data_IF_958447126964
#
_entry.id   IF_958447126964
#
_cell.length_a   1.000
_cell.length_b   1.000
_cell.length_c   1.000
_cell.angle_alpha   90.00
_cell.angle_beta   90.00
_cell.angle_gamma   90.00
#
_symmetry.space_group_name_H-M   'P 1'
#
loop_
_entity.id
_entity.type
_entity.pdbx_description
1 polymer ?
#
# COMPACT_ATOMS: atom_id res chain seq x y z
N UNK A 1 -3.30 7.29 10.96
CA UNK A 1 -2.46 8.41 11.38
C UNK A 1 -1.21 8.83 11.09
N UNK A 2 -0.66 7.77 10.84
CA UNK A 2 0.53 7.28 10.29
C UNK A 2 1.05 8.21 8.96
N UNK A 3 -0.58 8.14 7.43
CA UNK A 3 -0.15 8.65 6.16
C UNK A 3 -0.36 10.08 6.67
N UNK A 4 -0.06 10.82 7.70
CA UNK A 4 -0.42 11.99 7.43
C UNK A 4 0.37 12.71 8.17
N UNK A 5 1.38 11.81 9.50
CA UNK A 5 2.64 12.10 9.56
C UNK A 5 3.59 12.17 8.71
N UNK A 6 3.58 10.85 7.52
CA UNK A 6 4.60 10.57 6.57
C UNK A 6 4.52 12.02 5.78
N UNK A 7 3.51 12.41 5.73
CA UNK A 7 2.82 13.35 4.45
C UNK A 7 3.40 15.14 5.06
N UNK A 8 3.18 15.13 6.26
CA UNK A 8 3.74 16.89 7.02
C UNK A 8 5.40 16.08 7.29
N UNK A 9 5.76 15.28 7.65
CA UNK A 9 7.16 14.85 7.32
C UNK A 9 8.23 15.23 5.98
N UNK A 10 7.43 14.60 4.94
CA UNK A 10 7.87 14.40 3.26
C UNK A 10 7.55 16.17 3.04
N UNK A 11 6.59 16.81 3.12
CA UNK A 11 6.68 18.34 2.66
C UNK A 11 7.36 19.15 4.12
N UNK A 12 7.74 18.50 5.14
CA UNK A 12 8.61 19.92 6.20
C UNK A 12 9.61 20.08 5.78
N UNK A 13 10.29 19.59 4.93
CA UNK A 13 11.77 19.72 3.80
C UNK A 13 11.47 21.24 3.17
N UNK A 14 10.56 21.41 2.53
CA UNK A 14 10.56 22.64 2.23
C UNK A 14 10.00 23.80 2.67
N UNK A 15 9.17 23.28 4.47
CA UNK A 15 8.43 24.51 4.94
C UNK A 15 7.25 25.18 4.63
N UNK A 16 6.44 24.30 3.71
CA UNK A 16 5.41 25.07 3.17
C UNK A 16 3.63 24.78 3.00
N UNK A 17 3.87 23.74 4.03
CA UNK A 17 2.79 23.07 4.86
C UNK A 17 3.10 22.99 6.11
N UNK A 18 1.79 23.15 6.69
CA UNK A 18 1.78 23.24 8.31
C UNK A 18 0.22 22.41 8.68
N UNK A 19 0.15 21.88 9.84
CA UNK A 19 -1.05 21.05 10.27
C UNK A 19 -1.59 21.81 11.63
N UNK A 20 -2.64 22.12 11.70
CA UNK A 20 -3.06 22.41 13.36
C UNK A 20 -4.47 21.39 13.60
N UNK A 21 -3.39 20.83 14.51
CA UNK A 21 -4.72 20.07 15.38
C UNK A 21 -5.37 20.67 16.30
N UNK A 22 -6.44 20.45 16.25
CA UNK A 22 -8.07 21.14 16.90
C UNK A 22 -8.84 20.27 17.32
N UNK A 23 -8.67 20.49 18.93
CA UNK A 23 -9.56 19.22 19.68
C UNK A 23 -10.69 19.98 19.41
N UNK A 24 -11.66 19.28 19.23
CA UNK A 24 -13.51 19.49 18.92
C UNK A 24 -13.76 18.61 20.27
N UNK A 25 -15.36 19.76 21.03
CA UNK A 25 -15.56 19.34 22.20
C UNK A 25 -16.63 18.25 22.14
N UNK A 26 -16.09 17.05 22.18
CA UNK A 26 -17.45 16.04 22.69
C UNK A 26 -18.49 16.76 22.80
N UNK A 27 -19.74 16.21 22.37
CA UNK A 27 -21.06 16.59 23.22
C UNK A 27 -21.39 14.85 24.38
N UNK A 28 -20.60 14.04 23.43
CA UNK A 28 -20.65 12.76 24.94
C UNK A 28 -19.35 12.87 25.89
N UNK A 29 -19.81 12.55 27.18
CA UNK A 29 -18.78 12.58 28.21
C UNK A 29 -18.12 11.67 28.77
N UNK A 30 -18.54 10.57 27.67
CA UNK A 30 -18.39 9.14 27.80
C UNK A 30 -17.57 8.59 26.55
N UNK A 31 -16.81 7.94 26.45
CA UNK A 31 -16.19 7.48 25.23
C UNK A 31 -16.60 5.85 25.96
N UNK A 32 -17.51 5.13 25.00
CA UNK A 32 -17.51 3.91 25.02
C UNK A 32 -16.26 2.82 23.83
N UNK A 33 -15.48 1.95 25.06
CA UNK A 33 -15.03 0.98 24.21
C UNK A 33 -15.55 -0.29 24.55
N UNK A 34 -16.32 -0.97 23.61
CA UNK A 34 -17.12 -1.91 24.43
C UNK A 34 -17.84 -1.56 25.23
N UNK A 35 -17.81 -2.68 26.33
CA UNK A 35 -18.90 -2.37 27.67
C UNK A 35 -17.95 -1.69 28.46
N UNK A 36 -16.90 -0.75 28.57
CA UNK A 36 -16.10 -0.41 29.18
C UNK A 36 -16.49 1.31 29.28
N UNK A 37 -17.17 2.08 30.14
CA UNK A 37 -16.73 3.73 29.75
C UNK A 37 -15.59 3.99 30.50
N UNK A 38 -14.65 4.80 29.93
CA UNK A 38 -13.40 5.35 30.14
C UNK A 38 -14.19 6.66 30.52
N UNK A 39 -14.12 7.45 31.51
CA UNK A 39 -13.63 8.79 32.01
C UNK A 39 -12.17 9.02 31.68
N UNK A 40 -12.20 9.79 30.62
CA UNK A 40 -10.73 10.18 30.53
C UNK A 40 -11.37 11.77 31.22
N UNK A 41 -9.68 12.40 31.25
CA UNK A 41 -9.97 13.53 31.69
C UNK A 41 -9.76 14.26 30.02
N UNK A 42 -10.03 15.32 29.78
CA UNK A 42 -9.96 15.49 28.54
C UNK A 42 -8.62 16.06 28.26
N UNK A 43 -8.13 17.09 29.20
CA UNK A 43 -6.54 17.80 29.20
C UNK A 43 -5.86 16.96 28.93
N UNK A 44 -5.99 15.44 29.92
CA UNK A 44 -4.73 14.59 29.60
C UNK A 44 -4.88 13.53 28.52
N UNK A 45 -6.16 13.37 27.99
CA UNK A 45 -6.23 12.94 26.53
C UNK A 45 -5.54 13.42 25.30
N UNK A 46 -6.05 15.19 25.87
CA UNK A 46 -5.44 15.98 24.68
C UNK A 46 -3.93 16.29 24.42
N UNK A 47 -3.35 16.12 25.86
CA UNK A 47 -2.11 15.40 25.87
C UNK A 47 -1.22 14.59 25.30
N UNK A 48 -1.57 13.60 25.87
CA UNK A 48 -1.38 12.33 25.28
C UNK A 48 -1.52 12.07 23.58
N UNK A 49 -2.88 12.43 22.96
CA UNK A 49 -2.80 12.67 21.58
C UNK A 49 -1.82 13.55 21.29
N UNK A 50 -1.12 14.71 21.33
CA UNK A 50 -0.48 15.67 21.19
C UNK A 50 0.67 15.56 21.10
N UNK A 51 1.28 14.35 21.97
CA UNK A 51 2.20 14.10 22.14
C UNK A 51 3.15 13.78 21.22
N UNK A 52 2.29 13.32 20.52
CA UNK A 52 2.61 12.16 19.15
C UNK A 52 2.45 13.17 17.95
N UNK A 53 2.07 13.78 17.95
CA UNK A 53 1.98 14.97 16.37
C UNK A 53 2.82 15.70 16.50
N UNK A 54 3.75 15.86 15.11
CA UNK A 54 4.76 16.98 15.22
C UNK A 54 4.82 18.13 14.14
N UNK A 55 3.30 18.59 14.59
CA UNK A 55 2.74 19.96 14.82
C UNK A 55 2.41 20.38 15.39
N UNK A 56 1.62 21.92 15.42
CA UNK A 56 0.85 22.59 16.16
C UNK A 56 -0.07 22.43 17.00
N UNK A 57 -1.16 22.90 17.59
CA UNK A 57 -2.45 22.90 18.11
C UNK A 57 -2.71 24.00 18.63
N UNK A 58 -4.11 24.32 18.22
CA UNK A 58 -5.41 25.60 19.21
C UNK A 58 -4.92 24.87 20.55
N UNK A 59 -4.55 25.78 21.64
CA UNK A 59 -4.91 25.24 23.05
C UNK A 59 -5.76 25.03 23.58
N UNK A 60 -5.91 23.92 24.29
CA UNK A 60 -7.06 22.97 24.60
C UNK A 60 -8.51 24.28 25.62
N UNK A 61 -7.40 24.89 26.26
CA UNK A 61 -8.27 26.40 27.00
C UNK A 61 -9.04 27.56 26.09
N UNK A 62 -7.88 27.59 24.89
CA UNK A 62 -8.43 28.57 23.33
C UNK A 62 -10.31 27.88 23.26
N UNK A 63 -10.83 28.11 24.16
CA UNK A 63 -12.40 27.35 23.83
C UNK A 63 -12.80 28.34 22.73
N UNK A 64 -12.96 29.61 22.75
CA UNK A 64 -13.28 30.54 21.83
C UNK A 64 -12.80 30.42 20.19
N UNK A 65 -11.49 30.09 19.96
CA UNK A 65 -10.72 29.75 18.63
C UNK A 65 -11.59 28.58 18.15
N UNK A 66 -11.07 27.27 19.19
CA UNK A 66 -11.83 26.17 19.02
C UNK A 66 -13.47 25.86 18.33
N UNK A 67 -14.18 26.56 19.28
CA UNK A 67 -15.56 27.09 18.74
C UNK A 67 -15.88 27.30 17.44
N UNK A 68 -14.97 28.51 17.40
CA UNK A 68 -15.21 29.17 16.11
C UNK A 68 -14.85 28.58 14.85
N UNK A 69 -13.79 27.88 14.37
CA UNK A 69 -13.20 26.67 13.62
C UNK A 69 -14.31 25.58 13.64
N UNK A 70 -15.09 25.32 14.57
CA UNK A 70 -15.95 23.66 14.60
C UNK A 70 -17.20 24.67 13.89
N UNK A 71 -17.89 25.80 14.57
CA UNK A 71 -18.62 26.41 13.70
C UNK A 71 -18.74 26.80 12.16
N UNK A 72 -17.23 27.33 11.95
CA UNK A 72 -17.20 27.80 10.43
C UNK A 72 -17.35 26.70 9.47
N UNK A 73 -16.72 25.48 9.94
CA UNK A 73 -16.26 24.26 8.74
C UNK A 73 -17.80 23.19 8.90
N UNK A 74 -18.81 23.54 10.43
CA UNK A 74 -19.84 22.76 10.32
C UNK A 74 -19.11 21.44 10.89
N UNK A 75 -18.21 21.29 11.50
CA UNK A 75 -17.73 19.77 12.20
C UNK A 75 -18.35 19.38 13.54
N UNK A 76 -20.04 18.51 12.77
CA UNK A 76 -20.64 17.65 13.88
C UNK A 76 -20.16 16.41 14.54
N UNK A 77 -18.82 16.40 15.45
CA UNK A 77 -18.98 15.47 16.79
C UNK A 77 -18.72 13.83 16.04
N UNK A 78 -18.70 13.45 15.13
CA UNK A 78 -18.15 11.74 14.83
C UNK A 78 -17.53 12.24 13.31
N UNK A 79 -16.25 11.48 13.41
CA UNK A 79 -14.70 11.25 12.29
C UNK A 79 -14.09 12.45 12.68
N UNK A 80 -12.77 11.54 12.57
CA UNK A 80 -11.32 12.56 12.18
C UNK A 80 -11.56 13.18 11.41
N UNK A 81 -11.37 14.43 10.89
CA UNK A 81 -11.82 15.19 9.37
C UNK A 81 -10.53 16.41 9.50
N UNK A 82 -10.11 16.25 8.39
CA UNK A 82 -9.12 17.48 8.04
C UNK A 82 -9.32 18.47 7.02
N UNK A 83 -9.13 19.59 6.61
CA UNK A 83 -9.65 20.26 6.16
C UNK A 83 -8.24 21.29 5.49
N UNK A 84 -8.25 20.95 4.48
CA UNK A 84 -6.94 22.07 3.82
C UNK A 84 -7.59 23.09 3.14
N UNK A 85 -6.34 24.14 4.10
CA UNK A 85 -6.81 25.14 3.62
C UNK A 85 -5.98 26.36 2.37
N UNK A 86 -5.79 26.43 1.16
CA UNK A 86 -4.78 27.42 0.44
C UNK A 86 -4.22 28.87 1.09
N UNK A 87 -3.55 29.14 0.22
CA UNK A 87 -2.16 30.19 1.12
C UNK A 87 -3.38 31.88 1.32
N UNK A 88 -4.19 32.17 0.37
CA UNK A 88 -5.62 33.00 0.26
C UNK A 88 -6.73 32.65 1.22
N UNK A 89 -6.62 31.48 2.28
CA UNK A 89 -7.66 30.91 2.95
C UNK A 89 -8.47 30.43 2.21
N UNK A 90 -9.23 29.97 0.91
CA UNK A 90 -9.54 29.13 -0.01
C UNK A 90 -9.33 28.06 0.91
N UNK A 91 -10.66 26.92 0.63
CA UNK A 91 -11.00 25.61 1.10
C UNK A 91 -10.44 24.67 0.11
N UNK A 92 -9.44 24.11 -0.05
CA UNK A 92 -8.97 23.03 -1.06
C UNK A 92 -9.70 21.93 -1.28
N UNK A 93 -9.66 21.34 -0.14
CA UNK A 93 -10.02 20.12 0.57
C UNK A 93 -10.97 19.91 1.53
N UNK A 94 -12.05 19.10 1.64
CA UNK A 94 -13.09 19.31 2.93
C UNK A 94 -13.06 17.84 3.76
N UNK A 95 -12.83 16.95 3.39
CA UNK A 95 -12.69 15.15 3.66
C UNK A 95 -10.89 15.09 3.39
N UNK A 96 -10.31 15.54 3.42
CA UNK A 96 -8.81 15.57 3.36
C UNK A 96 -8.00 14.49 3.70
N UNK A 97 -8.24 13.13 4.76
CA UNK A 97 -8.06 12.29 5.90
C UNK A 97 -7.55 11.14 4.32
N UNK A 98 -8.94 11.38 3.60
CA UNK A 98 -8.55 10.33 2.00
C UNK A 98 -7.62 10.41 1.35
N UNK A 99 -7.35 11.65 0.91
CA UNK A 99 -6.66 12.20 0.45
C UNK A 99 -4.86 11.88 0.74
N UNK A 100 -5.18 12.03 1.92
CA UNK A 100 -3.41 12.17 2.46
C UNK A 100 -3.02 10.49 2.77
N UNK A 101 -3.83 9.33 2.78
CA UNK A 101 -4.17 8.19 2.91
C UNK A 101 -4.00 7.67 1.34
N UNK A 102 -4.21 8.50 0.15
CA UNK A 102 -4.60 7.91 -1.05
C UNK A 102 -2.76 8.40 -1.58
N UNK A 103 -2.82 10.03 -1.70
CA UNK A 103 -1.64 10.50 -2.16
C UNK A 103 -0.08 10.46 -1.52
N UNK A 104 -0.38 11.29 -0.35
CA UNK A 104 0.31 11.52 0.23
C UNK A 104 1.11 12.56 0.09
N UNK A 105 2.50 12.71 0.29
CA UNK A 105 3.02 14.03 0.40
C UNK A 105 2.89 14.47 -1.39
N UNK A 106 2.85 13.57 -2.31
CA UNK A 106 2.65 13.28 -4.03
C UNK A 106 1.58 14.60 -3.91
N UNK A 107 0.39 14.49 -3.50
CA UNK A 107 -0.65 15.29 -3.20
C UNK A 107 -0.71 16.58 -3.07
N UNK A 108 0.37 17.09 -2.88
CA UNK A 108 0.79 18.48 -2.07
C UNK A 108 0.87 18.94 -3.89
N UNK A 109 -0.26 20.58 -3.85
CA UNK A 109 -0.42 21.16 -2.95
C UNK A 109 -2.20 20.91 -2.54
N UNK A 110 -2.59 19.51 -3.06
CA UNK A 110 -3.73 18.93 -2.60
C UNK A 110 -5.20 19.55 -3.18
N UNK A 111 -4.72 20.48 -4.21
CA UNK A 111 -5.81 21.28 -5.17
C UNK A 111 -6.29 19.50 -6.37
N UNK A 112 -7.93 20.14 -6.23
CA UNK A 112 -8.32 19.40 -7.49
C UNK A 112 -7.53 19.04 -8.87
N UNK A 113 -6.87 19.75 -9.31
CA UNK A 113 -6.19 20.24 -10.26
C UNK A 113 -5.18 19.24 -10.10
N UNK A 114 -4.15 19.29 -9.09
CA UNK A 114 -3.30 18.09 -8.56
C UNK A 114 -3.59 17.12 -8.27
N UNK A 115 -4.89 16.61 -7.95
CA UNK A 115 -5.39 15.32 -7.55
C UNK A 115 -5.40 15.04 -8.84
N UNK A 116 -6.57 15.69 -10.14
CA UNK A 116 -6.77 14.78 -11.24
C UNK A 116 -5.81 14.75 -11.98
N UNK A 117 -4.94 15.44 -12.17
CA UNK A 117 -2.96 15.42 -12.41
C UNK A 117 -2.67 14.13 -12.17
N UNK A 118 -2.42 13.85 -10.95
CA UNK A 118 -2.33 12.39 -10.72
C UNK A 118 -2.57 11.29 -11.12
N UNK A 119 -3.97 11.23 -11.20
CA UNK A 119 -5.24 10.46 -11.59
C UNK A 119 -4.52 9.75 -12.93
N UNK A 120 -4.91 11.06 -13.70
CA UNK A 120 -4.10 11.03 -15.41
C UNK A 120 -2.98 10.27 -15.22
N UNK A 121 -1.85 10.52 -14.57
CA UNK A 121 -0.65 9.75 -14.45
C UNK A 121 -0.69 8.17 -14.59
N UNK A 122 -1.70 7.93 -13.36
CA UNK A 122 -1.86 6.81 -12.92
C UNK A 122 -2.46 5.88 -14.15
N UNK A 123 -3.38 6.53 -14.65
CA UNK A 123 -4.25 5.42 -16.03
C UNK A 123 -3.38 6.28 -17.32
N UNK A 124 -2.55 6.79 -17.24
CA UNK A 124 -1.33 6.60 -17.99
C UNK A 124 -0.68 5.12 -18.09
N UNK A 125 0.07 5.13 -16.40
CA UNK A 125 0.86 3.73 -16.26
C UNK A 125 0.02 2.38 -16.66
N UNK A 126 -1.24 2.68 -16.16
CA UNK A 126 -2.32 1.46 -16.18
C UNK A 126 -2.53 1.27 -17.86
N UNK A 127 -2.21 1.91 -18.63
CA UNK A 127 -2.34 1.76 -19.80
C UNK A 127 -1.55 1.25 -20.73
N UNK A 128 0.02 1.69 -20.23
CA UNK A 128 1.62 1.20 -20.41
C UNK A 128 2.47 0.99 -19.57
N UNK A 129 2.29 0.14 -18.89
CA UNK A 129 2.85 -0.20 -17.75
C UNK A 129 4.45 -0.81 -18.00
N UNK A 130 5.36 -0.04 -17.45
CA UNK A 130 6.83 -0.76 -17.02
C UNK A 130 7.59 -0.42 -15.79
N UNK A 131 8.63 -1.30 -15.83
CA UNK A 131 9.15 -1.59 -14.71
C UNK A 131 9.28 0.58 -13.93
N UNK A 132 10.04 0.83 -15.00
CA UNK A 132 10.44 2.42 -14.33
C UNK A 132 8.87 3.32 -14.16
N UNK A 133 8.25 3.24 -15.01
CA UNK A 133 7.03 3.82 -14.43
C UNK A 133 6.46 3.22 -13.13
N UNK A 134 6.64 2.12 -12.74
CA UNK A 134 5.68 1.27 -11.83
C UNK A 134 7.13 1.65 -10.67
N UNK A 135 8.16 1.60 -10.95
CA UNK A 135 9.17 1.95 -9.53
C UNK A 135 9.88 2.42 -9.52
N UNK A 136 10.31 3.61 -10.59
CA UNK A 136 11.11 4.77 -10.21
C UNK A 136 10.72 5.57 -9.95
N UNK A 137 11.17 6.84 -9.19
CA UNK A 137 11.00 8.29 -8.70
C UNK A 137 11.90 8.84 -9.35
N UNK A 138 11.44 10.66 -9.49
CA UNK A 138 12.73 11.39 -10.03
C UNK A 138 13.78 11.42 -9.45
N UNK A 139 13.94 10.93 -7.81
CA UNK A 139 15.28 10.62 -7.32
C UNK A 139 15.82 9.69 -7.01
N UNK A 140 15.12 8.77 -7.83
CA UNK A 140 15.67 7.04 -7.19
C UNK A 140 15.14 5.90 -9.03
N UNK A 141 16.15 5.50 -9.29
CA UNK A 141 15.99 4.54 -10.42
C UNK A 141 16.61 2.81 -9.80
N UNK A 142 16.61 2.70 -8.53
CA UNK A 142 17.32 1.69 -8.10
C UNK A 142 16.05 0.94 -6.80
N UNK A 143 16.05 -0.52 -6.82
CA UNK A 143 15.55 -1.32 -5.62
C UNK A 143 16.46 -1.55 -4.33
N UNK A 144 16.38 -2.35 -3.20
CA UNK A 144 17.38 -2.66 -2.71
C UNK A 144 17.53 -4.29 -2.64
N UNK A 145 18.87 -4.49 -2.53
CA UNK A 145 19.01 -5.95 -1.39
C UNK A 145 18.26 -6.23 -0.21
N UNK A 146 18.34 -7.46 0.00
CA UNK A 146 18.40 -7.78 1.55
C UNK A 146 19.50 -7.82 2.47
N UNK A 147 20.53 -7.02 1.81
CA UNK A 147 22.20 -6.55 2.47
C UNK A 147 22.21 -5.06 1.77
N UNK A 148 21.44 -4.31 1.84
CA UNK A 148 21.08 -3.02 1.80
C UNK A 148 21.65 -2.44 0.25
N UNK A 149 22.06 -3.32 -0.56
CA UNK A 149 23.07 -2.74 -1.73
C UNK A 149 21.63 -2.42 -3.00
N UNK A 150 22.23 -1.34 -3.38
CA UNK A 150 21.35 -0.91 -4.71
C UNK A 150 21.74 -1.55 -6.38
N UNK A 151 20.40 -1.74 -6.68
CA UNK A 151 19.95 -3.09 -8.12
C UNK A 151 19.06 -2.06 -8.88
N UNK A 152 19.90 -1.49 -9.96
CA UNK A 152 19.23 -0.47 -10.35
C UNK A 152 18.07 -1.14 -11.47
N UNK A 153 16.86 -0.51 -11.86
CA UNK A 153 15.64 -1.07 -12.00
C UNK A 153 15.52 -1.50 -13.78
N UNK A 154 16.32 -0.88 -14.17
CA UNK A 154 16.76 -1.27 -15.65
C UNK A 154 17.51 -2.65 -15.45
N UNK A 155 17.98 -3.27 -14.98
CA UNK A 155 18.56 -4.61 -14.82
C UNK A 155 17.23 -5.79 -14.83
N UNK A 156 16.19 -5.12 -14.56
CA UNK A 156 15.10 -5.89 -14.29
C UNK A 156 14.11 -6.21 -15.26
N UNK A 157 14.41 -5.53 -16.26
CA UNK A 157 13.32 -5.11 -17.75
C UNK A 157 13.23 -6.44 -18.56
N UNK A 158 14.22 -6.98 -18.89
CA UNK A 158 14.09 -8.46 -19.00
C UNK A 158 13.37 -9.85 -18.07
N UNK A 159 13.03 -9.61 -17.37
CA UNK A 159 13.08 -10.60 -16.33
C UNK A 159 11.68 -10.39 -15.84
N UNK A 160 10.75 -11.73 -15.45
CA UNK A 160 9.18 -11.28 -15.26
C UNK A 160 8.95 -11.11 -13.49
N UNK A 161 8.91 -9.99 -13.12
CA UNK A 161 9.05 -9.18 -11.86
C UNK A 161 7.55 -9.80 -11.15
N UNK A 162 7.72 -9.97 -9.78
CA UNK A 162 6.81 -10.01 -9.17
C UNK A 162 6.92 -8.71 -8.06
N UNK A 163 6.08 -8.17 -7.89
CA UNK A 163 5.46 -6.86 -7.14
C UNK A 163 4.95 -7.53 -5.64
N UNK A 164 5.76 -8.01 -5.26
CA UNK A 164 5.07 -8.72 -3.30
C UNK A 164 4.71 -7.53 -2.33
N UNK A 165 3.27 -7.28 -2.55
CA UNK A 165 2.56 -6.35 -1.40
C UNK A 165 2.35 -6.84 -0.03
N UNK A 166 3.14 -7.19 0.99
CA UNK A 166 3.51 -7.83 2.27
C UNK A 166 3.53 -7.25 2.89
N UNK A 167 2.08 -7.49 4.08
CA UNK A 167 1.54 -7.07 5.03
C UNK A 167 2.44 -8.16 5.86
N UNK A 168 3.13 -7.63 7.41
CA UNK A 168 3.44 -8.21 8.64
C UNK A 168 1.98 -9.10 9.64
N UNK A 169 2.57 -10.23 10.19
CA UNK A 169 1.48 -11.49 10.29
C UNK A 169 0.00 -11.88 9.25
N UNK A 170 0.27 -11.37 8.51
CA UNK A 170 -1.12 -12.00 7.43
C UNK A 170 -0.28 -12.81 6.14
N UNK A 171 0.29 -12.88 5.49
CA UNK A 171 1.30 -13.39 4.86
C UNK A 171 2.10 -14.83 4.52
N UNK A 172 1.87 -15.45 5.95
CA UNK A 172 3.00 -16.32 5.95
C UNK A 172 3.20 -17.39 4.66
N UNK A 173 1.85 -18.06 4.56
CA UNK A 173 1.90 -19.10 4.02
C UNK A 173 2.12 -18.77 2.19
N UNK A 174 1.51 -17.36 2.07
CA UNK A 174 2.27 -17.39 0.35
C UNK A 174 3.55 -16.50 0.27
N UNK A 175 4.73 -16.62 1.73
CA UNK A 175 6.15 -16.22 2.13
C UNK A 175 6.76 -17.48 1.22
N UNK A 176 6.12 -18.10 2.34
CA UNK A 176 6.68 -19.87 2.01
C UNK A 176 6.70 -20.04 0.81
N UNK A 177 5.74 -20.66 0.04
CA UNK A 177 5.51 -20.55 -1.26
C UNK A 177 6.25 -20.11 -2.17
N UNK A 178 6.15 -18.74 -1.84
CA UNK A 178 7.37 -17.72 -2.97
C UNK A 178 8.35 -18.18 -2.79
N UNK A 179 8.90 -18.56 -1.76
CA UNK A 179 10.97 -18.89 -1.59
C UNK A 179 10.74 -20.41 -2.49
N UNK A 180 9.78 -20.69 -1.99
CA UNK A 180 10.01 -21.96 -2.82
C UNK A 180 10.00 -21.71 -4.32
N UNK A 181 9.47 -21.22 -4.86
CA UNK A 181 8.89 -20.51 -6.28
C UNK A 181 10.21 -20.39 -6.38
N UNK A 182 10.69 -18.94 -5.71
CA UNK A 182 12.00 -18.30 -6.36
C UNK A 182 12.94 -19.44 -6.39
N UNK A 183 13.55 -20.48 -5.33
CA UNK A 183 14.85 -20.93 -5.65
C UNK A 183 14.11 -21.88 -6.99
N UNK A 184 13.34 -22.76 -6.90
CA UNK A 184 13.21 -23.53 -8.10
C UNK A 184 13.40 -23.05 -9.52
N UNK A 185 12.24 -21.74 -9.57
CA UNK A 185 13.04 -21.04 -10.85
C UNK A 185 14.63 -20.66 -11.06
N UNK A 186 15.19 -20.14 -9.98
CA UNK A 186 16.43 -19.55 -10.09
C UNK A 186 17.28 -21.13 -10.56
N UNK A 187 17.09 -22.49 -9.86
CA UNK A 187 17.21 -24.10 -10.47
C UNK A 187 17.38 -23.80 -12.10
N UNK A 188 16.31 -23.35 -12.47
CA UNK A 188 16.00 -23.60 -13.78
C UNK A 188 16.61 -22.54 -14.80
N UNK A 189 16.87 -21.50 -14.20
CA UNK A 189 17.49 -20.48 -14.67
C UNK A 189 16.69 -19.58 -15.55
N UNK A 190 15.80 -19.92 -14.80
CA UNK A 190 14.22 -18.45 -15.38
C UNK A 190 15.00 -16.93 -15.26
N UNK A 191 14.20 -16.39 -15.77
CA UNK A 191 14.72 -14.44 -15.15
C UNK A 191 12.89 -14.45 -14.75
N UNK A 192 13.53 -14.91 -13.24
CA UNK A 192 12.33 -14.28 -12.38
C UNK A 192 13.19 -13.66 -11.36
N UNK A 193 12.17 -12.15 -10.65
CA UNK A 193 12.60 -11.85 -9.43
C UNK A 193 11.24 -11.26 -8.68
N UNK A 194 11.86 -11.02 -7.84
CA UNK A 194 10.89 -10.49 -6.69
C UNK A 194 10.98 -9.30 -6.23
N UNK A 195 10.00 -8.31 -6.09
CA UNK A 195 10.42 -7.10 -5.80
C UNK A 195 9.12 -6.59 -4.24
N UNK A 196 9.18 -6.36 -3.17
CA UNK A 196 8.89 -6.89 -1.84
C UNK A 196 8.19 -5.40 -1.92
N UNK A 197 6.91 -4.82 -1.81
CA UNK A 197 6.40 -3.65 -1.30
C UNK A 197 6.55 -3.69 0.44
N UNK A 198 6.82 -3.36 1.17
CA UNK A 198 6.48 -3.69 2.47
C UNK A 198 5.18 -2.54 2.77
N UNK A 199 4.17 -3.09 3.09
CA UNK A 199 2.76 -2.49 3.81
C UNK A 199 3.30 -1.99 5.29
N UNK A 200 3.46 -1.03 5.68
CA UNK A 200 3.78 -0.48 7.22
C UNK A 200 2.40 0.67 7.28
N UNK A 201 1.46 1.24 7.02
CA UNK A 201 0.55 2.11 7.11
C UNK A 201 -0.92 1.31 6.95
N UNK A 202 -1.01 0.21 6.91
CA UNK A 202 -2.54 -0.18 7.35
C UNK A 202 -2.88 -0.65 8.53
N UNK A 203 -4.10 -1.01 8.64
CA UNK A 203 -4.87 -1.27 10.13
C UNK A 203 -4.17 -2.45 10.61
N UNK A 204 -3.69 -3.29 10.36
CA UNK A 204 -2.38 -4.10 10.80
C UNK A 204 -1.40 -4.11 11.13
N UNK A 205 -0.92 -2.54 10.66
CA UNK A 205 0.98 -2.75 10.67
C UNK A 205 0.77 -0.95 11.11
N UNK A 206 -0.31 -0.13 10.77
CA UNK A 206 -0.61 1.40 11.79
C UNK A 206 0.05 1.09 13.42
N UNK A 207 0.93 1.93 13.63
CA UNK A 207 1.55 1.38 15.20
C UNK A 207 2.22 0.39 15.38
N UNK A 208 2.31 -0.68 14.50
CA UNK A 208 3.06 -2.04 14.88
C UNK A 208 4.42 -2.49 14.13
N UNK A 209 4.22 -1.31 13.12
CA UNK A 209 5.68 -2.04 12.46
C UNK A 209 6.67 -0.48 12.14
N UNK A 210 7.57 -0.54 12.04
CA UNK A 210 8.66 0.59 11.92
C UNK A 210 9.70 0.31 10.79
N UNK A 211 10.69 0.68 10.58
CA UNK A 211 11.64 0.45 9.50
C UNK A 211 12.65 -0.45 9.95
N UNK A 212 12.98 -0.73 11.28
CA UNK A 212 13.26 -2.25 12.36
C UNK A 212 12.67 -3.18 11.61
N UNK A 213 11.63 -3.04 11.85
CA UNK A 213 10.81 -4.55 11.89
C UNK A 213 10.63 -4.45 9.98
N UNK A 214 10.67 -3.64 9.09
CA UNK A 214 10.96 -4.29 7.79
C UNK A 214 12.23 -4.88 7.36
N UNK A 215 13.47 -4.44 7.87
CA UNK A 215 14.52 -5.36 7.91
C UNK A 215 14.81 -6.44 8.79
N UNK A 216 14.16 -6.48 9.87
CA UNK A 216 14.02 -7.92 10.24
C UNK A 216 13.68 -8.94 9.46
N UNK A 217 12.43 -8.36 9.01
CA UNK A 217 11.72 -9.27 7.80
C UNK A 217 12.37 -9.49 6.34
N UNK A 218 12.92 -8.17 6.03
CA UNK A 218 13.17 -8.34 4.64
C UNK A 218 14.92 -9.01 4.75
N UNK A 219 15.74 -8.98 5.68
CA UNK A 219 16.53 -10.24 5.52
C UNK A 219 16.43 -11.89 5.63
N UNK A 220 15.08 -12.03 5.94
CA UNK A 220 15.13 -13.29 5.82
C UNK A 220 14.08 -13.69 4.09
N UNK A 221 14.68 -12.74 3.70
CA UNK A 221 13.72 -12.95 2.03
C UNK A 221 14.98 -13.10 1.02
N UNK A 222 14.97 -14.19 -0.36
CA UNK A 222 16.13 -13.92 -1.09
C UNK A 222 15.79 -12.72 -2.00
N UNK A 223 15.50 -12.09 -1.95
CA UNK A 223 14.71 -11.01 -3.32
C UNK A 223 14.83 -9.60 -2.89
N UNK A 224 14.18 -8.59 -3.69
CA UNK A 224 14.87 -7.38 -3.92
C UNK A 224 13.74 -6.67 -3.23
N UNK A 225 13.63 -4.86 -2.64
CA UNK A 225 13.03 -4.44 -2.17
C UNK A 225 12.94 -3.17 -2.66
N UNK A 226 11.40 -2.33 -2.41
CA UNK A 226 11.49 -0.99 -2.45
C UNK A 226 12.06 -0.61 -1.31
N UNK A 227 12.50 0.34 -1.11
CA UNK A 227 12.99 0.93 0.54
C UNK A 227 11.87 1.09 1.02
N UNK A 228 12.21 1.18 2.59
CA UNK A 228 11.21 1.72 3.33
C UNK A 228 10.49 3.23 3.51
N UNK A 229 9.57 3.68 3.00
CA UNK A 229 8.78 4.90 3.24
C UNK A 229 9.06 5.19 1.77
N UNK A 230 9.01 4.72 0.56
CA UNK A 230 9.40 4.72 -0.61
C UNK A 230 8.40 5.81 -1.05
N UNK A 231 8.76 6.82 -2.00
CA UNK A 231 7.20 7.64 -2.34
C UNK A 231 6.55 7.33 -3.21
N UNK A 232 6.90 6.15 -4.32
CA UNK A 232 6.32 5.39 -5.23
C UNK A 232 5.25 4.45 -4.33
N UNK A 233 5.12 4.01 -3.05
CA UNK A 233 4.54 3.44 -2.38
C UNK A 233 2.62 3.84 -2.32
N UNK A 234 2.35 4.60 -2.13
CA UNK A 234 1.76 5.28 -2.37
C UNK A 234 0.82 5.23 -3.88
N UNK A 235 1.38 5.04 -5.21
CA UNK A 235 1.66 5.27 -6.42
C UNK A 235 1.06 3.84 -7.08
N UNK A 236 1.78 2.95 -6.20
CA UNK A 236 1.70 1.38 -6.56
C UNK A 236 0.35 0.99 -5.61
N UNK A 237 -0.18 1.21 -4.91
CA UNK A 237 -1.36 1.21 -3.94
C UNK A 237 -2.37 1.49 -4.73
N UNK A 238 -2.37 2.83 -5.30
CA UNK A 238 -3.53 3.51 -5.88
C UNK A 238 -3.92 2.65 -7.25
N UNK A 239 -2.55 2.22 -8.16
CA UNK A 239 -2.51 1.88 -9.38
C UNK A 239 -3.27 0.14 -9.33
N UNK A 240 -2.62 -0.85 -8.06
CA UNK A 240 -3.07 -2.19 -8.22
C UNK A 240 -4.74 -2.05 -7.18
N UNK A 241 -5.07 -0.96 -6.84
CA UNK A 241 -6.24 -0.49 -5.23
C UNK A 241 -6.38 -1.65 -4.73
N UNK A 242 -5.09 -1.15 -3.27
CA UNK A 242 -4.57 -2.21 -2.08
C UNK A 242 -5.07 -0.88 -1.41
N UNK A 243 -5.95 -1.30 0.16
CA UNK A 243 -6.27 -2.44 0.18
C UNK A 243 -7.79 -2.91 -0.81
N UNK A 244 -8.21 -3.93 -1.30
CA UNK A 244 -9.29 -3.93 -2.41
C UNK A 244 -10.50 -4.12 -1.42
N UNK A 245 -11.14 -2.79 -1.68
CA UNK A 245 -12.85 -3.08 -0.68
C UNK A 245 -13.77 -4.06 -1.07
N UNK A 246 -13.86 -4.81 -2.48
CA UNK A 246 -14.71 -5.73 -2.97
C UNK A 246 -14.63 -7.20 -3.23
N UNK A 247 -13.62 -7.42 -2.48
CA UNK A 247 -13.00 -8.97 -2.95
C UNK A 247 -13.19 -9.54 -1.64
N UNK A 248 -13.88 -11.09 -1.93
CA UNK A 248 -13.91 -12.24 -0.97
C UNK A 248 -12.72 -12.90 -1.09
N UNK A 249 -11.95 -12.34 -2.20
CA UNK A 249 -10.48 -12.86 -2.32
C UNK A 249 -9.39 -11.63 -1.54
N UNK A 250 -9.52 -12.93 -0.30
CA UNK A 250 -8.38 -11.88 0.38
C UNK A 250 -6.91 -12.05 -0.44
N UNK A 251 -6.50 -10.51 -0.72
CA UNK A 251 -5.19 -10.13 -0.77
C UNK A 251 -4.98 -10.36 -2.46
N UNK A 252 -4.80 -9.65 -3.53
CA UNK A 252 -4.06 -9.26 -4.00
C UNK A 252 -2.10 -8.66 -3.97
N UNK A 253 -2.24 -9.35 -3.32
CA UNK A 253 -0.46 -9.57 -2.65
C UNK A 253 0.59 -9.89 -3.20
N UNK A 254 0.08 -10.68 -4.48
CA UNK A 254 1.36 -10.51 -5.72
C UNK A 254 1.10 -10.36 -7.41
N UNK A 255 1.33 -9.33 -7.50
CA UNK A 255 1.14 -8.70 -9.20
C UNK A 255 2.78 -9.49 -9.92
N UNK A 256 2.50 -10.09 -11.43
CA UNK A 256 3.29 -10.20 -11.93
C UNK A 256 3.44 -9.01 -12.83
N UNK A 257 4.55 -8.76 -13.59
CA UNK A 257 5.04 -7.70 -13.98
C UNK A 257 5.95 -8.78 -15.49
N UNK A 258 5.35 -8.93 -16.58
CA UNK A 258 6.47 -9.50 -16.92
C UNK A 258 7.54 -9.18 -18.13
N UNK A 259 8.57 -9.52 -18.54
CA UNK A 259 9.65 -8.48 -19.51
C UNK A 259 9.02 -7.29 -20.47
N UNK A 260 9.58 -6.31 -19.92
CA UNK A 260 9.24 -5.50 -20.61
C UNK A 260 7.84 -4.57 -20.27
N UNK A 261 7.49 -4.56 -19.42
CA UNK A 261 6.12 -4.79 -19.31
C UNK A 261 4.92 -4.92 -20.28
N UNK A 262 5.56 -6.59 -20.97
CA UNK A 262 4.63 -7.35 -21.61
C UNK A 262 2.75 -7.40 -21.90
N UNK A 263 2.60 -7.72 -19.62
CA UNK A 263 1.77 -8.13 -19.51
C UNK A 263 1.84 -7.63 -17.76
N UNK A 264 0.87 -7.72 -16.90
CA UNK A 264 0.66 -7.50 -15.72
C UNK A 264 -0.59 -8.27 -15.53
N UNK A 265 -0.51 -9.03 -14.68
CA UNK A 265 -1.16 -10.07 -14.01
C UNK A 265 -1.31 -9.76 -12.29
N UNK A 266 -2.85 -9.18 -12.09
CA UNK A 266 -2.43 -9.41 -10.64
C UNK A 266 -3.29 -10.18 -9.52
N UNK A 267 -3.60 -11.47 -10.36
CA UNK A 267 -4.13 -12.73 -9.72
C UNK A 267 -2.47 -13.38 -9.20
N UNK A 268 -1.29 -13.28 -9.44
CA UNK A 268 -0.34 -13.71 -8.92
C UNK A 268 -0.19 -14.91 -7.80
N UNK A 269 -0.67 -14.13 -6.95
CA UNK A 269 -0.61 -15.11 -5.63
C UNK A 269 -1.97 -16.25 -5.56
N UNK A 270 -3.07 -15.82 -6.52
CA UNK A 270 -4.26 -17.19 -6.43
C UNK A 270 -3.14 -18.09 -7.86
N UNK A 271 -2.12 -17.85 -8.54
CA UNK A 271 -2.06 -18.65 -9.57
C UNK A 271 -0.61 -19.38 -8.80
N UNK A 272 0.09 -19.20 -8.21
CA UNK A 272 1.56 -19.66 -7.39
C UNK A 272 0.31 -20.48 -6.57
N UNK A 273 -0.62 -20.11 -5.78
CA UNK A 273 -1.17 -21.09 -4.69
C UNK A 273 -1.55 -21.78 -5.04
N UNK A 274 -2.47 -21.96 -6.15
CA UNK A 274 -3.23 -23.03 -7.03
C UNK A 274 -2.26 -24.46 -7.69
N UNK A 275 -1.67 -23.55 -8.74
CA UNK A 275 -0.56 -24.18 -9.36
C UNK A 275 1.29 -24.25 -9.60
N UNK A 276 1.72 -23.57 -8.32
CA UNK A 276 2.85 -23.67 -8.21
C UNK A 276 3.65 -23.28 -9.05
N UNK A 277 5.16 -23.31 -9.33
CA UNK A 277 5.68 -23.11 -10.91
C UNK A 277 5.07 -23.45 -11.73
N UNK A 278 4.18 -24.66 -12.01
CA UNK A 278 4.05 -24.54 -13.07
C UNK A 278 3.30 -23.96 -13.91
N UNK A 279 2.31 -22.76 -13.21
CA UNK A 279 1.87 -21.83 -13.62
C UNK A 279 2.81 -20.93 -14.17
N UNK A 280 4.09 -20.78 -13.96
CA UNK A 280 4.91 -19.48 -14.70
C UNK A 280 5.07 -19.59 -16.25
N UNK A 281 4.90 -18.47 -16.61
CA UNK A 281 5.29 -16.96 -16.31
C UNK A 281 3.86 -16.56 -15.20
N UNK A 282 3.01 -17.28 -14.75
CA UNK A 282 2.05 -16.91 -13.99
C UNK A 282 1.15 -15.95 -14.69
N UNK A 283 0.41 -16.66 -16.05
CA UNK A 283 -0.45 -15.84 -16.66
C UNK A 283 -1.87 -16.35 -16.49
N UNK A 284 -3.06 -15.49 -16.60
CA UNK A 284 -3.95 -16.26 -17.13
C UNK A 284 -4.09 -17.49 -18.38
N UNK A 285 -3.33 -16.94 -19.63
CA UNK A 285 -3.05 -18.11 -20.77
C UNK A 285 -2.54 -19.31 -20.30
N UNK A 286 -1.33 -19.50 -19.25
CA UNK A 286 -0.48 -20.32 -18.71
C UNK A 286 -1.34 -21.40 -17.61
N UNK A 287 -2.37 -20.87 -17.00
CA UNK A 287 -3.59 -21.49 -15.96
C UNK A 287 -4.55 -22.05 -17.06
N UNK A 288 -5.00 -21.76 -18.08
CA UNK A 288 -6.03 -22.09 -19.15
C UNK A 288 -5.45 -23.34 -20.11
N UNK A 289 -4.00 -23.44 -20.05
CA UNK A 289 -3.44 -24.50 -20.57
C UNK A 289 -3.51 -25.67 -19.61
N UNK A 290 -2.85 -24.95 -18.40
CA UNK A 290 -3.10 -26.19 -17.51
C UNK A 290 -4.23 -26.90 -17.15
N UNK A 291 -5.22 -26.03 -17.20
CA UNK A 291 -6.71 -26.33 -16.89
C UNK A 291 -7.40 -27.51 -17.81
N UNK A 292 -6.56 -27.30 -19.46
CA UNK A 292 -7.33 -28.15 -20.54
C UNK A 292 -6.41 -29.43 -20.07
N UNK A 293 -5.34 -29.27 -20.13
CA UNK A 293 -4.32 -30.51 -19.94
C UNK A 293 -4.78 -31.12 -18.71
N UNK A 294 -5.09 -30.98 -17.84
CA UNK A 294 -5.71 -31.60 -16.65
C UNK A 294 -7.19 -32.72 -17.23
N UNK A 295 -7.74 -31.76 -17.62
CA UNK A 295 -8.79 -32.35 -18.45
C UNK A 295 -8.90 -33.45 -19.16
N UNK A 296 -7.98 -33.14 -19.67
CA UNK A 296 -7.29 -34.42 -21.24
C UNK A 296 -7.02 -35.70 -20.49
N UNK A 297 -6.50 -35.29 -19.39
CA UNK A 297 -5.57 -36.52 -18.76
C UNK A 297 -6.88 -37.32 -18.03
N UNK A 298 -7.83 -36.66 -17.20
CA UNK A 298 -8.91 -37.10 -16.70
C UNK A 298 -9.59 -37.91 -17.58
N UNK A 299 -10.31 -37.26 -19.07
CA UNK A 299 -10.82 -37.77 -20.03
C UNK A 299 -10.35 -39.03 -20.57
N UNK A 300 -9.13 -39.28 -20.88
CA UNK A 300 -8.21 -40.53 -21.07
C UNK A 300 -7.83 -40.96 -19.80
N UNK A 301 -8.10 -41.15 -18.52
CA UNK A 301 -8.25 -41.75 -18.06
C UNK A 301 -9.48 -42.80 -17.17
N UNK A 302 -10.63 -42.04 -18.15
CA UNK A 302 -11.86 -42.34 -17.77
C UNK A 302 -12.19 -43.64 -19.03
N UNK A 303 -11.56 -43.22 -19.79
CA UNK A 303 -12.06 -44.12 -21.26
C UNK A 303 -10.71 -45.27 -20.70
N UNK A 304 -9.44 -45.51 -20.39
CA UNK A 304 -9.02 -46.56 -20.12
C UNK A 304 -9.90 -47.25 -19.12
N UNK A 305 -10.48 -46.82 -18.39
CA UNK A 305 -11.18 -47.87 -17.32
C UNK A 305 -12.41 -48.61 -17.40
N UNK A 306 -12.87 -48.18 -18.98
CA UNK A 306 -14.05 -48.57 -19.60
C UNK A 306 -13.15 -49.30 -20.71
N UNK A 307 -12.50 -49.89 -21.24
CA UNK A 307 -11.84 -50.64 -22.26
C UNK A 307 -12.43 -51.66 -22.31
N UNK A 308 -12.85 -52.70 -22.59
CA UNK A 308 -13.24 -54.19 -21.89
C UNK A 308 -11.78 -55.12 -22.45
N UNK A 309 -11.66 -56.01 -21.38
CA UNK A 309 -10.56 -56.66 -20.89
C UNK A 309 -10.62 -58.12 -22.33
#
# INVERSE_FOLDING_TARGET
MISLVDTYNYLQQNNNFEVVFIAVDSRKKEIRYGRRIIEVEPSKHFEELFSCMPWTAIPLSDITARKHVQQRFGISDVYHNAIVIGTNGEILQTNSCTIFETYGGQGYPFTDAKILSLKSQDDTIAKNPSLEALLASPERDYVISNKGDKVPIHTLEEKVVALYFYEDGSCGQLTEKLKMAYKELAKKKENFEVVLIYLYDTICTDDRTDEGSFWEKFKTMPWLALPYRDPNYRKLLRLFCFPREDSLCFTTTLVIVGPRGEFIEPWGACMLTSYNIEAFPFTREKVAHLLIEKMRKTENLKICKHAPS
#
